data_IF_472017822771
#
_entry.id   IF_472017822771
#
_cell.length_a   1.000
_cell.length_b   1.000
_cell.length_c   1.000
_cell.angle_alpha   90.00
_cell.angle_beta   90.00
_cell.angle_gamma   90.00
#
_symmetry.space_group_name_H-M   'P 1'
#
loop_
_entity.id
_entity.type
_entity.pdbx_description
1 polymer ?
#
# COMPACT_ATOMS: atom_id res chain seq x y z
N UNK A 1 14.83 -22.67 -41.64
CA UNK A 1 15.57 -22.12 -41.71
C UNK A 1 16.52 -21.49 -40.46
N UNK A 2 17.42 -22.01 -39.61
CA UNK A 2 18.69 -23.27 -39.84
C UNK A 2 19.33 -23.65 -38.78
N UNK A 3 19.65 -24.85 -39.11
CA UNK A 3 20.41 -25.68 -38.68
C UNK A 3 21.68 -25.23 -38.50
N UNK A 4 22.64 -25.96 -37.43
CA UNK A 4 23.74 -26.00 -37.53
C UNK A 4 24.83 -24.84 -36.53
N UNK A 5 25.36 -25.23 -35.40
CA UNK A 5 26.55 -25.45 -35.07
C UNK A 5 26.66 -25.49 -33.60
N UNK A 6 27.21 -26.71 -33.61
CA UNK A 6 28.10 -27.52 -32.03
C UNK A 6 28.99 -27.85 -32.74
N UNK A 7 29.97 -27.20 -31.68
CA UNK A 7 31.85 -27.75 -31.50
C UNK A 7 32.28 -26.18 -31.80
N UNK A 8 33.18 -25.52 -31.13
CA UNK A 8 34.88 -25.14 -30.84
C UNK A 8 34.65 -24.77 -29.45
N UNK A 9 34.74 -25.95 -29.03
CA UNK A 9 36.02 -25.87 -27.41
C UNK A 9 37.55 -26.42 -27.74
N UNK A 10 37.48 -25.26 -27.48
CA UNK A 10 39.61 -24.58 -27.19
C UNK A 10 40.27 -25.09 -25.97
N UNK A 11 40.95 -25.77 -25.88
CA UNK A 11 41.91 -25.75 -24.39
C UNK A 11 42.52 -25.06 -24.62
N UNK A 12 42.39 -23.69 -23.32
CA UNK A 12 43.68 -23.23 -23.19
C UNK A 12 44.23 -24.18 -21.81
N UNK A 13 44.86 -24.81 -21.80
CA UNK A 13 45.55 -25.14 -20.93
C UNK A 13 46.97 -24.40 -19.81
N UNK A 14 46.21 -23.67 -19.20
CA UNK A 14 46.94 -23.52 -17.92
C UNK A 14 47.83 -23.84 -17.24
N UNK A 15 49.30 -24.20 -17.43
CA UNK A 15 50.41 -24.35 -16.56
C UNK A 15 50.39 -23.35 -15.37
N UNK A 16 49.99 -24.30 -14.57
CA UNK A 16 50.10 -24.15 -12.77
C UNK A 16 51.72 -23.73 -12.90
N UNK A 17 52.37 -22.61 -12.56
CA UNK A 17 54.00 -22.61 -12.08
C UNK A 17 54.11 -22.78 -10.85
N UNK A 18 54.26 -23.94 -10.20
CA UNK A 18 54.91 -23.34 -9.08
C UNK A 18 55.68 -22.38 -8.19
N UNK A 19 55.34 -22.03 -7.37
CA UNK A 19 56.54 -20.99 -6.75
C UNK A 19 57.33 -22.06 -5.98
N UNK A 20 58.25 -22.01 -5.46
CA UNK A 20 59.47 -22.31 -5.10
C UNK A 20 59.65 -21.48 -3.95
N UNK A 21 59.38 -22.68 -2.99
CA UNK A 21 59.70 -22.27 -1.39
C UNK A 21 61.01 -21.90 -1.42
N UNK A 22 61.12 -20.41 -0.91
CA UNK A 22 62.69 -20.22 -0.33
C UNK A 22 62.77 -20.22 0.76
N UNK A 23 63.83 -20.60 1.60
CA UNK A 23 64.08 -20.51 3.02
C UNK A 23 63.99 -19.22 3.66
N UNK A 24 63.17 -19.23 5.08
CA UNK A 24 63.27 -18.25 5.93
C UNK A 24 64.52 -17.88 6.53
N UNK A 25 64.96 -16.49 6.14
CA UNK A 25 66.04 -15.73 6.65
C UNK A 25 65.83 -14.65 7.95
N UNK A 26 66.05 -14.88 8.75
CA UNK A 26 65.70 -14.21 10.11
C UNK A 26 66.22 -12.45 10.31
N UNK A 27 65.42 -11.60 10.81
CA UNK A 27 65.52 -10.20 10.08
C UNK A 27 66.64 -9.72 11.53
N UNK A 28 67.77 -9.20 11.22
CA UNK A 28 68.52 -8.80 11.19
C UNK A 28 69.02 -7.01 11.15
N UNK A 29 68.99 -6.25 12.57
CA UNK A 29 68.73 -4.57 12.57
C UNK A 29 69.55 -3.70 11.07
N UNK A 30 68.80 -2.98 10.96
CA UNK A 30 69.92 -2.17 9.67
C UNK A 30 70.95 -1.05 10.47
N UNK A 31 71.79 -1.45 9.58
CA UNK A 31 72.93 -0.74 9.60
C UNK A 31 72.78 0.75 8.56
N UNK A 32 73.08 1.80 8.74
CA UNK A 32 73.19 3.13 7.90
C UNK A 32 74.13 2.77 6.97
N UNK A 33 74.08 3.38 5.36
CA UNK A 33 74.94 4.03 4.29
C UNK A 33 75.18 2.64 3.39
N UNK A 34 74.33 2.56 2.45
CA UNK A 34 74.93 2.47 1.27
C UNK A 34 73.47 2.74 -0.02
N UNK A 35 74.14 3.49 -0.76
CA UNK A 35 73.31 4.63 -1.71
C UNK A 35 72.86 3.70 -3.26
N UNK A 36 71.89 4.03 -3.61
CA UNK A 36 71.11 3.11 -4.72
C UNK A 36 71.09 3.26 -5.66
N UNK A 37 70.76 2.18 -6.28
CA UNK A 37 71.05 1.82 -7.82
C UNK A 37 70.31 2.15 -8.62
N UNK A 38 70.82 2.67 -9.88
CA UNK A 38 69.89 3.65 -10.92
C UNK A 38 68.88 2.83 -11.44
N UNK A 39 68.00 3.41 -11.46
CA UNK A 39 66.47 3.12 -12.21
C UNK A 39 66.71 2.56 -13.58
N UNK A 40 66.27 1.14 -13.56
CA UNK A 40 66.04 0.55 -14.83
C UNK A 40 64.64 0.75 -15.46
N UNK A 41 64.87 1.49 -16.48
CA UNK A 41 63.94 1.64 -17.44
C UNK A 41 63.12 0.77 -18.34
N UNK A 42 62.14 -0.06 -17.62
CA UNK A 42 61.70 -1.40 -17.84
C UNK A 42 60.41 -0.85 -19.23
N UNK A 43 60.92 -1.13 -20.39
CA UNK A 43 59.75 -1.25 -21.23
C UNK A 43 59.48 -2.55 -21.94
N UNK A 44 58.04 -2.33 -21.16
CA UNK A 44 56.88 -3.71 -21.54
C UNK A 44 57.49 -4.08 -23.14
N UNK A 45 57.15 -5.52 -23.36
CA UNK A 45 57.02 -6.33 -24.57
C UNK A 45 55.78 -5.96 -25.29
N UNK A 46 56.50 -6.18 -27.05
CA UNK A 46 55.27 -6.16 -27.68
C UNK A 46 53.99 -6.51 -27.03
N UNK A 47 54.29 -8.03 -27.03
CA UNK A 47 53.11 -8.94 -26.59
C UNK A 47 52.33 -8.70 -25.12
N UNK A 48 53.23 -8.10 -24.22
CA UNK A 48 52.49 -7.15 -23.14
C UNK A 48 51.67 -6.25 -23.35
N UNK A 49 52.06 -5.31 -24.53
CA UNK A 49 51.17 -4.20 -24.51
C UNK A 49 49.99 -4.95 -25.60
N UNK A 50 50.29 -6.17 -26.38
CA UNK A 50 48.96 -6.44 -26.94
C UNK A 50 47.74 -7.31 -26.01
N UNK A 51 48.87 -7.41 -25.15
CA UNK A 51 48.01 -8.10 -24.03
C UNK A 51 46.89 -6.80 -23.16
N UNK A 52 47.75 -6.10 -22.89
CA UNK A 52 46.75 -4.75 -22.08
C UNK A 52 45.73 -4.73 -23.16
N UNK A 53 45.67 -4.14 -24.43
CA UNK A 53 44.95 -3.86 -25.13
C UNK A 53 43.60 -4.96 -25.58
N UNK A 54 44.07 -5.98 -25.26
CA UNK A 54 42.72 -7.25 -25.85
C UNK A 54 41.80 -7.17 -24.87
N UNK A 55 42.36 -7.25 -23.59
CA UNK A 55 42.06 -7.34 -22.01
C UNK A 55 40.86 -6.56 -22.00
N UNK A 56 40.53 -5.16 -22.14
CA UNK A 56 39.31 -4.86 -21.82
C UNK A 56 38.39 -4.95 -23.43
N UNK A 57 38.62 -5.00 -24.31
CA UNK A 57 37.90 -5.37 -25.69
C UNK A 57 36.90 -6.81 -25.10
N UNK A 58 37.58 -7.55 -24.80
CA UNK A 58 37.13 -9.18 -24.42
C UNK A 58 35.73 -8.97 -23.05
N UNK A 59 36.72 -8.28 -22.41
CA UNK A 59 35.42 -8.02 -21.09
C UNK A 59 34.38 -7.31 -21.55
N UNK A 60 34.61 -6.32 -22.02
CA UNK A 60 33.77 -5.19 -22.47
C UNK A 60 32.41 -6.26 -23.26
N UNK A 61 33.06 -7.33 -24.49
CA UNK A 61 32.28 -7.98 -25.41
C UNK A 61 31.57 -9.09 -24.40
N UNK A 62 32.07 -9.34 -23.25
CA UNK A 62 31.36 -10.30 -22.16
C UNK A 62 30.23 -9.80 -21.34
N UNK A 63 30.64 -8.69 -20.99
CA UNK A 63 29.54 -7.73 -20.41
C UNK A 63 28.62 -7.13 -20.79
N UNK A 64 28.95 -7.07 -22.43
CA UNK A 64 27.62 -6.73 -23.16
C UNK A 64 26.49 -7.90 -23.84
N UNK A 65 27.27 -9.45 -23.64
CA UNK A 65 26.74 -10.62 -24.10
C UNK A 65 25.95 -10.71 -22.83
N UNK A 66 26.53 -10.31 -21.28
CA UNK A 66 25.91 -10.83 -20.36
C UNK A 66 24.72 -9.85 -20.11
N UNK A 67 24.67 -8.52 -20.03
CA UNK A 67 23.53 -7.46 -20.19
C UNK A 67 22.39 -8.22 -21.35
N UNK A 68 22.55 -8.51 -22.71
CA UNK A 68 21.70 -9.06 -23.75
C UNK A 68 21.05 -10.04 -23.23
N UNK A 69 21.52 -10.48 -22.55
CA UNK A 69 20.93 -12.30 -21.77
C UNK A 69 20.10 -11.44 -20.94
N UNK A 70 20.53 -11.02 -19.97
CA UNK A 70 19.86 -10.42 -19.05
C UNK A 70 18.29 -9.85 -19.50
N UNK A 71 18.24 -8.72 -19.94
CA UNK A 71 17.63 -8.65 -21.04
C UNK A 71 16.47 -9.35 -21.75
N UNK A 72 17.36 -10.28 -22.70
CA UNK A 72 16.20 -11.39 -23.00
C UNK A 72 15.27 -12.16 -21.71
N UNK A 73 16.50 -12.29 -20.64
CA UNK A 73 15.23 -13.49 -19.79
C UNK A 73 14.28 -12.54 -19.02
N UNK A 74 14.57 -11.15 -18.96
CA UNK A 74 13.07 -10.14 -18.48
C UNK A 74 11.93 -10.13 -19.40
N UNK A 75 12.50 -9.94 -20.55
CA UNK A 75 11.08 -10.23 -22.18
C UNK A 75 10.69 -11.50 -22.03
N UNK A 76 11.31 -12.26 -21.82
CA UNK A 76 10.23 -13.72 -21.77
C UNK A 76 9.90 -13.90 -20.45
N UNK A 77 9.72 -13.10 -19.41
CA UNK A 77 9.36 -12.95 -17.92
C UNK A 77 7.92 -11.84 -17.79
N UNK A 78 8.27 -11.11 -18.64
CA UNK A 78 7.16 -10.08 -19.00
C UNK A 78 6.18 -10.71 -19.69
N UNK A 79 6.46 -11.57 -20.97
CA UNK A 79 5.40 -12.46 -21.92
C UNK A 79 4.81 -13.48 -21.29
N UNK A 80 5.62 -13.58 -20.33
CA UNK A 80 4.74 -14.92 -19.39
C UNK A 80 3.70 -14.41 -18.36
N UNK A 81 3.66 -13.09 -17.82
CA UNK A 81 3.17 -12.38 -17.03
C UNK A 81 2.02 -11.82 -17.66
N UNK A 82 2.29 -11.22 -18.63
CA UNK A 82 0.98 -11.01 -19.72
C UNK A 82 -0.05 -12.27 -20.11
N UNK A 83 0.57 -13.33 -20.59
CA UNK A 83 -0.45 -14.35 -20.79
C UNK A 83 -1.24 -15.04 -19.55
N UNK A 84 -0.40 -14.68 -18.28
CA UNK A 84 -0.78 -15.01 -16.97
C UNK A 84 -2.00 -14.15 -17.03
N UNK A 85 -1.81 -12.70 -17.17
CA UNK A 85 -2.91 -11.75 -16.55
C UNK A 85 -3.89 -11.85 -17.48
N UNK A 86 -3.92 -11.96 -19.06
CA UNK A 86 -4.83 -12.40 -19.91
C UNK A 86 -5.58 -13.85 -19.43
N UNK A 87 -4.91 -14.71 -19.06
CA UNK A 87 -5.78 -15.98 -18.93
C UNK A 87 -6.62 -15.36 -16.94
N UNK A 88 -5.64 -14.63 -16.59
CA UNK A 88 -6.80 -13.94 -15.26
C UNK A 88 -8.16 -13.73 -15.76
N UNK A 89 -8.05 -12.74 -16.41
CA UNK A 89 -9.23 -12.12 -17.05
C UNK A 89 -10.31 -12.40 -17.95
N UNK A 90 -9.48 -13.81 -18.67
CA UNK A 90 -10.41 -14.82 -19.69
C UNK A 90 -11.38 -15.33 -18.17
N UNK A 91 -10.71 -16.08 -16.94
CA UNK A 91 -11.08 -16.52 -15.83
C UNK A 91 -12.26 -15.93 -15.15
N UNK A 92 -12.11 -14.52 -15.30
CA UNK A 92 -12.89 -13.82 -14.56
C UNK A 92 -13.75 -13.20 -15.11
N UNK A 93 -14.16 -12.72 -16.72
CA UNK A 93 -14.97 -13.16 -17.48
C UNK A 93 -16.08 -14.26 -17.62
N UNK A 94 -15.70 -15.60 -17.41
CA UNK A 94 -16.27 -16.64 -16.92
C UNK A 94 -17.09 -16.24 -15.95
N UNK A 95 -16.61 -16.31 -14.88
CA UNK A 95 -16.90 -16.24 -13.23
C UNK A 95 -18.07 -15.21 -13.21
N UNK A 96 -18.00 -14.16 -14.20
CA UNK A 96 -18.99 -13.11 -14.27
C UNK A 96 -20.40 -13.80 -14.87
N UNK A 97 -20.05 -14.66 -16.31
CA UNK A 97 -21.32 -15.55 -16.58
C UNK A 97 -21.86 -16.39 -15.81
N UNK A 98 -21.08 -16.94 -15.10
CA UNK A 98 -21.62 -18.33 -13.76
C UNK A 98 -22.48 -17.24 -13.04
N UNK A 99 -21.83 -16.29 -12.38
CA UNK A 99 -22.97 -15.08 -11.67
C UNK A 99 -24.24 -14.76 -12.31
N UNK A 100 -24.25 -14.31 -13.41
CA UNK A 100 -25.33 -13.81 -13.91
C UNK A 100 -26.62 -15.27 -14.56
N UNK A 101 -26.16 -16.45 -14.96
CA UNK A 101 -26.85 -17.46 -14.68
C UNK A 101 -27.54 -17.69 -13.18
N UNK A 102 -26.65 -17.62 -12.21
CA UNK A 102 -27.34 -18.25 -10.60
C UNK A 102 -28.00 -17.01 -10.65
N UNK A 103 -27.78 -16.16 -10.96
CA UNK A 103 -28.75 -15.00 -10.50
C UNK A 103 -30.48 -14.51 -11.01
N UNK A 104 -30.32 -15.13 -12.81
CA UNK A 104 -31.26 -16.10 -13.31
C UNK A 104 -32.30 -16.92 -12.82
N UNK A 105 -31.33 -17.73 -12.18
CA UNK A 105 -31.95 -18.98 -12.05
C UNK A 105 -32.55 -18.36 -10.22
N UNK A 106 -32.20 -17.88 -9.31
CA UNK A 106 -32.29 -17.07 -8.23
C UNK A 106 -33.60 -16.65 -8.92
N UNK A 107 -33.55 -15.68 -10.05
CA UNK A 107 -34.81 -14.64 -10.14
C UNK A 107 -36.36 -16.06 -10.30
N UNK A 108 -35.88 -16.94 -11.16
CA UNK A 108 -36.88 -17.64 -11.56
C UNK A 108 -37.83 -18.88 -10.71
N UNK A 109 -36.43 -18.95 -9.72
CA UNK A 109 -37.18 -20.01 -8.31
C UNK A 109 -38.06 -18.70 -7.18
N UNK A 110 -37.45 -17.88 -7.25
CA UNK A 110 -38.42 -16.70 -6.83
C UNK A 110 -39.94 -16.73 -7.17
N UNK A 111 -39.91 -16.89 -8.56
CA UNK A 111 -41.12 -16.12 -9.38
C UNK A 111 -41.74 -17.57 -9.45
N UNK A 112 -41.04 -18.91 -9.04
CA UNK A 112 -42.17 -20.06 -8.89
C UNK A 112 -42.96 -19.88 -7.51
N UNK A 113 -41.92 -19.89 -6.93
CA UNK A 113 -42.13 -19.72 -5.05
C UNK A 113 -43.44 -19.11 -5.14
N UNK A 114 -43.42 -17.65 -5.43
CA UNK A 114 -44.62 -16.94 -5.43
C UNK A 114 -45.87 -17.20 -6.27
N UNK A 115 -45.40 -17.92 -7.57
CA UNK A 115 -46.74 -18.42 -7.63
C UNK A 115 -47.29 -19.66 -7.28
N UNK A 116 -46.90 -20.82 -6.87
CA UNK A 116 -47.42 -21.40 -5.64
C UNK A 116 -47.79 -20.79 -4.32
N UNK A 117 -47.00 -20.12 -3.62
CA UNK A 117 -47.97 -19.12 -2.54
C UNK A 117 -49.35 -18.55 -3.13
N UNK A 118 -49.46 -17.96 -4.20
CA UNK A 118 -50.90 -17.41 -4.87
C UNK A 118 -51.55 -18.16 -5.39
N UNK A 119 -51.62 -19.98 -5.84
CA UNK A 119 -52.05 -21.10 -5.84
C UNK A 119 -52.53 -21.82 -4.59
N UNK A 120 -51.84 -21.45 -3.44
CA UNK A 120 -52.44 -22.09 -2.40
C UNK A 120 -53.19 -21.63 -1.40
N UNK A 121 -53.66 -19.94 -1.70
CA UNK A 121 -54.65 -19.28 -1.01
C UNK A 121 -53.98 -19.42 0.11
N UNK A 122 -52.74 -19.14 0.18
CA UNK A 122 -52.48 -18.27 1.63
C UNK A 122 -52.07 -16.64 1.14
N UNK A 123 -52.93 -16.08 2.22
CA UNK A 123 -53.30 -15.34 1.84
C UNK A 123 -51.66 -13.93 2.41
N UNK A 124 -50.92 -13.76 1.36
CA UNK A 124 -49.44 -13.09 1.51
C UNK A 124 -49.85 -11.12 2.50
N UNK A 125 -49.39 -11.50 4.00
CA UNK A 125 -49.28 -9.99 4.31
C UNK A 125 -48.91 -8.69 3.67
N UNK A 126 -49.81 -8.45 3.23
CA UNK A 126 -49.27 -6.62 2.67
C UNK A 126 -48.99 -6.25 3.86
N UNK A 127 -47.40 -5.58 3.55
CA UNK A 127 -46.77 -4.72 4.27
C UNK A 127 -46.60 -3.43 3.53
N UNK A 128 -47.58 -2.99 3.76
CA UNK A 128 -47.63 -1.47 3.63
C UNK A 128 -46.39 -0.61 3.83
N UNK A 129 -45.54 -0.73 3.22
CA UNK A 129 -44.82 0.84 3.54
C UNK A 129 -45.55 2.13 3.25
N UNK A 130 -45.24 2.96 4.48
CA UNK A 130 -45.51 4.17 4.34
C UNK A 130 -44.50 4.86 3.79
N UNK A 131 -45.29 5.75 2.79
CA UNK A 131 -44.38 7.01 2.44
C UNK A 131 -44.69 8.21 2.89
N UNK A 132 -43.36 8.50 3.46
CA UNK A 132 -43.49 9.75 4.44
C UNK A 132 -43.11 10.86 3.30
N UNK A 133 -44.46 11.25 3.79
CA UNK A 133 -44.96 13.05 3.05
C UNK A 133 -43.55 13.99 3.81
N UNK A 134 -43.22 15.24 3.39
CA UNK A 134 -42.80 16.09 4.08
C UNK A 134 -43.53 17.16 5.21
N UNK A 135 -43.39 17.65 5.76
CA UNK A 135 -44.21 18.57 6.79
C UNK A 135 -44.44 20.04 6.46
N UNK A 136 -45.57 20.56 6.78
CA UNK A 136 -45.77 21.50 6.68
C UNK A 136 -45.95 22.45 7.94
N UNK A 137 -45.41 23.54 7.76
CA UNK A 137 -45.83 24.31 9.02
C UNK A 137 -46.92 25.16 9.23
N UNK A 138 -47.41 24.52 10.88
CA UNK A 138 -48.01 25.72 11.22
C UNK A 138 -48.38 25.74 12.54
N UNK A 139 -47.86 26.41 13.58
CA UNK A 139 -48.77 26.41 14.81
C UNK A 139 -49.55 26.03 15.80
N UNK A 140 -49.26 25.94 16.82
CA UNK A 140 -49.81 26.07 18.18
C UNK A 140 -50.10 25.24 19.28
N UNK A 141 -49.63 24.96 20.35
CA UNK A 141 -49.86 25.18 21.91
C UNK A 141 -50.01 23.41 22.35
N UNK A 142 -49.36 23.47 23.33
CA UNK A 142 -49.29 22.93 25.00
C UNK A 142 -49.55 21.50 24.98
N UNK A 143 -48.13 21.19 25.91
CA UNK A 143 -48.49 20.54 27.22
C UNK A 143 -49.31 19.65 27.63
N UNK A 144 -48.39 18.74 28.19
CA UNK A 144 -48.29 17.65 29.41
C UNK A 144 -47.63 16.43 29.22
N UNK A 145 -46.61 16.17 29.98
CA UNK A 145 -46.00 15.26 30.67
C UNK A 145 -46.31 13.55 30.43
N UNK A 146 -44.74 13.03 30.82
CA UNK A 146 -44.92 11.71 31.36
C UNK A 146 -44.95 10.25 30.65
N UNK A 147 -43.57 9.58 31.20
CA UNK A 147 -43.06 8.53 30.50
C UNK A 147 -43.75 7.40 31.29
N UNK A 148 -43.72 5.78 31.47
CA UNK A 148 -43.21 5.14 32.23
C UNK A 148 -42.34 4.02 31.58
N UNK A 149 -41.31 3.24 32.31
CA UNK A 149 -40.16 2.70 31.80
C UNK A 149 -41.19 0.97 31.94
N UNK A 150 -40.67 0.03 31.99
CA UNK A 150 -40.77 -1.08 30.86
C UNK A 150 -41.04 -2.78 31.87
N UNK A 151 -42.18 -3.30 30.53
CA UNK A 151 -42.57 -4.87 31.61
C UNK A 151 -41.23 -5.98 30.96
N UNK A 152 -40.92 -6.76 31.48
CA UNK A 152 -39.79 -8.29 31.56
C UNK A 152 -40.90 -9.19 31.40
N UNK A 153 -40.85 -9.94 30.38
CA UNK A 153 -40.52 -11.22 30.85
C UNK A 153 -40.96 -12.59 29.24
N UNK A 154 -39.55 -13.37 29.32
CA UNK A 154 -39.51 -15.00 29.18
C UNK A 154 -40.21 -15.41 28.22
N UNK A 155 -40.11 -16.14 27.09
CA UNK A 155 -39.85 -17.83 26.81
C UNK A 155 -38.25 -18.26 26.23
N UNK A 156 -38.35 -19.53 27.37
CA UNK A 156 -37.09 -20.19 26.94
C UNK A 156 -37.36 -21.50 26.04
N UNK A 157 -36.98 -21.37 24.95
CA UNK A 157 -36.87 -22.93 23.89
C UNK A 157 -35.22 -23.55 23.76
N UNK A 158 -35.84 -24.73 24.64
CA UNK A 158 -34.75 -26.18 24.33
C UNK A 158 -34.63 -26.39 22.88
N UNK A 159 -33.19 -27.11 22.34
CA UNK A 159 -32.95 -27.81 21.41
C UNK A 159 -32.19 -28.74 21.83
N UNK A 160 -31.64 -29.84 21.51
CA UNK A 160 -30.92 -30.82 22.33
C UNK A 160 -29.56 -31.09 22.49
N UNK A 161 -28.60 -31.24 23.45
CA UNK A 161 -27.36 -32.00 23.29
C UNK A 161 -27.12 -33.50 22.46
N UNK A 162 -26.29 -33.04 21.78
CA UNK A 162 -25.21 -34.43 21.35
C UNK A 162 -24.06 -34.46 22.01
N UNK A 163 -24.11 -36.06 22.37
CA UNK A 163 -22.30 -35.69 23.36
C UNK A 163 -21.96 -36.89 22.60
N UNK A 164 -20.73 -37.07 22.09
CA UNK A 164 -19.74 -38.06 22.03
C UNK A 164 -18.24 -37.59 22.84
N UNK A 165 -18.42 -38.16 23.50
CA UNK A 165 -16.72 -38.95 23.99
C UNK A 165 -14.91 -38.06 23.86
N UNK A 166 -15.05 -37.96 25.03
CA UNK A 166 -13.43 -37.21 24.93
C UNK A 166 -12.66 -38.69 25.02
N UNK A 167 -11.42 -39.14 24.09
CA UNK A 167 -10.38 -40.24 24.43
C UNK A 167 -9.51 -39.36 25.01
N UNK A 168 -9.10 -39.87 26.01
CA UNK A 168 -7.90 -39.40 26.81
C UNK A 168 -6.42 -39.87 25.76
N UNK A 169 -6.00 -38.49 25.81
CA UNK A 169 -4.48 -39.25 25.24
C UNK A 169 -3.57 -38.88 26.49
N UNK A 170 -2.44 -40.37 26.78
CA UNK A 170 -1.10 -40.29 28.05
C UNK A 170 -0.05 -39.41 28.03
N UNK A 171 -0.42 -38.57 29.22
CA UNK A 171 1.25 -37.87 29.06
C UNK A 171 2.53 -38.60 29.07
N UNK A 172 3.26 -38.42 28.46
CA UNK A 172 4.59 -39.16 27.89
C UNK A 172 5.92 -37.90 28.85
N UNK A 173 6.28 -39.14 29.91
CA UNK A 173 7.64 -38.58 30.43
C UNK A 173 8.86 -38.04 29.58
N UNK A 174 9.22 -37.29 30.01
CA UNK A 174 10.58 -36.59 29.43
C UNK A 174 11.92 -37.56 29.76
N UNK A 175 12.66 -38.19 28.57
CA UNK A 175 13.82 -39.09 28.52
C UNK A 175 15.25 -37.84 28.53
N UNK A 176 16.37 -38.67 28.97
CA UNK A 176 17.25 -37.22 29.37
C UNK A 176 18.08 -37.07 28.02
N UNK A 177 18.77 -35.94 28.25
CA UNK A 177 19.32 -35.05 27.22
C UNK A 177 20.67 -35.67 27.07
N UNK A 178 20.60 -35.66 25.96
CA UNK A 178 22.50 -35.66 25.27
C UNK A 178 23.22 -34.23 25.38
N UNK A 179 23.99 -34.46 26.37
CA UNK A 179 25.35 -33.44 26.62
C UNK A 179 25.67 -33.45 25.09
N UNK A 180 25.43 -31.60 24.11
CA UNK A 180 26.35 -31.36 23.43
C UNK A 180 27.25 -30.85 23.90
N UNK A 181 28.30 -30.46 23.18
CA UNK A 181 29.52 -29.78 23.58
C UNK A 181 29.52 -28.63 22.90
N UNK A 182 30.23 -27.16 23.85
CA UNK A 182 30.12 -25.80 23.68
C UNK A 182 31.44 -25.59 22.41
N UNK A 183 30.73 -24.95 21.46
CA UNK A 183 31.28 -24.18 20.21
C UNK A 183 31.66 -22.73 20.56
N UNK A 184 32.63 -22.20 19.93
CA UNK A 184 32.61 -20.60 21.05
C UNK A 184 31.83 -19.59 20.02
N UNK A 185 31.21 -18.90 20.42
CA UNK A 185 31.25 -17.51 19.87
C UNK A 185 30.62 -17.65 18.42
N UNK A 186 29.24 -17.85 18.28
CA UNK A 186 28.38 -17.18 17.46
C UNK A 186 28.26 -15.37 17.80
N UNK A 187 28.62 -14.72 16.83
CA UNK A 187 28.45 -13.18 16.76
C UNK A 187 26.70 -13.27 17.57
N UNK A 188 27.08 -11.78 18.67
CA UNK A 188 25.79 -11.42 18.95
C UNK A 188 25.10 -10.64 17.79
N UNK A 189 24.26 -11.25 16.78
CA UNK A 189 23.44 -10.13 16.33
C UNK A 189 22.55 -9.08 16.78
N UNK A 190 23.24 -7.68 16.34
CA UNK A 190 22.60 -6.81 17.31
C UNK A 190 21.82 -6.35 17.39
N UNK A 191 20.41 -6.22 18.35
CA UNK A 191 19.30 -5.57 18.40
C UNK A 191 19.64 -4.66 17.17
N UNK A 192 18.73 -4.92 15.97
CA UNK A 192 18.30 -3.87 14.99
C UNK A 192 18.81 -2.21 15.65
N UNK A 193 19.64 -1.92 14.96
CA UNK A 193 20.56 -0.53 15.22
C UNK A 193 19.42 0.39 14.22
N UNK A 194 18.48 1.32 15.27
CA UNK A 194 17.18 2.39 14.50
C UNK A 194 18.12 3.21 15.48
N UNK A 195 17.37 4.35 14.81
CA UNK A 195 17.38 5.80 14.99
C UNK A 195 16.10 6.47 15.98
N UNK A 196 16.48 6.88 17.38
CA UNK A 196 15.32 7.04 18.00
C UNK A 196 14.73 8.94 17.82
N UNK A 197 15.56 9.70 17.48
CA UNK A 197 15.48 10.55 16.85
C UNK A 197 15.93 11.28 15.68
N UNK A 198 15.63 10.93 14.72
CA UNK A 198 15.81 10.85 13.15
C UNK A 198 15.75 12.57 12.65
N UNK A 199 16.71 12.83 12.34
CA UNK A 199 16.51 14.10 11.39
C UNK A 199 15.71 14.21 10.47
N UNK A 200 14.49 15.22 9.70
CA UNK A 200 13.63 15.39 9.12
C UNK A 200 14.33 15.37 7.50
N UNK A 201 14.06 14.89 6.42
CA UNK A 201 14.67 14.94 4.92
C UNK A 201 13.55 15.73 4.87
N UNK A 202 14.07 16.84 3.84
CA UNK A 202 13.15 17.06 2.58
C UNK A 202 11.68 16.80 2.15
N UNK A 203 10.71 17.42 1.91
CA UNK A 203 9.85 16.94 0.97
C UNK A 203 10.54 17.36 -0.78
N UNK A 204 9.96 17.10 -1.24
CA UNK A 204 10.57 17.23 -2.91
C UNK A 204 12.15 16.73 -3.14
N UNK A 205 12.21 15.66 -3.24
CA UNK A 205 13.79 14.57 -3.47
C UNK A 205 12.72 13.78 -4.51
N UNK A 206 13.23 13.64 -5.88
CA UNK A 206 13.13 13.04 -6.60
C UNK A 206 12.95 11.69 -6.37
N UNK A 207 14.00 10.88 -5.44
CA UNK A 207 13.76 9.53 -5.16
C UNK A 207 14.48 9.44 -4.04
N UNK A 208 13.96 8.18 -2.61
CA UNK A 208 15.06 8.63 -1.85
C UNK A 208 15.79 7.34 -1.88
N UNK A 209 17.08 6.87 -1.67
CA UNK A 209 17.25 5.56 -0.90
C UNK A 209 17.38 5.25 0.22
N UNK A 210 17.09 3.95 0.43
CA UNK A 210 16.98 3.60 1.97
C UNK A 210 18.11 3.67 2.61
N UNK A 211 18.17 4.11 3.95
CA UNK A 211 19.28 4.44 4.42
C UNK A 211 19.57 3.23 5.60
N UNK A 212 20.82 2.87 5.89
CA UNK A 212 21.57 1.75 6.09
C UNK A 212 20.59 1.83 7.96
N UNK A 213 20.13 2.83 8.72
CA UNK A 213 19.37 3.04 10.22
C UNK A 213 18.14 3.58 9.65
N UNK A 214 17.18 2.91 10.31
CA UNK A 214 15.99 3.45 10.22
C UNK A 214 15.48 4.37 11.66
N UNK A 215 14.43 5.18 11.71
CA UNK A 215 13.74 5.60 12.69
C UNK A 215 13.33 4.30 13.51
N UNK A 216 13.40 4.13 15.02
CA UNK A 216 12.85 3.61 15.86
C UNK A 216 11.17 3.34 16.15
N UNK A 217 10.56 4.12 14.73
CA UNK A 217 9.44 4.06 14.99
C UNK A 217 8.14 3.30 13.46
N UNK A 218 7.01 3.43 13.93
CA UNK A 218 6.35 2.36 12.98
C UNK A 218 5.41 3.01 12.19
N UNK A 219 5.08 4.18 12.72
CA UNK A 219 4.21 5.50 11.82
C UNK A 219 4.94 6.61 12.68
N UNK A 220 4.65 7.76 11.70
CA UNK A 220 4.90 8.72 11.99
C UNK A 220 3.46 9.66 13.55
N UNK A 221 2.95 8.39 13.53
CA UNK A 221 2.33 8.88 15.21
C UNK A 221 2.68 8.17 16.32
N UNK A 222 3.68 7.07 16.61
CA UNK A 222 4.76 6.78 17.00
C UNK A 222 6.18 7.80 17.09
N UNK A 223 6.65 8.20 16.13
CA UNK A 223 7.97 9.06 15.85
C UNK A 223 7.25 10.30 16.46
N UNK A 224 6.12 11.12 16.45
CA UNK A 224 6.00 11.79 17.25
C UNK A 224 5.61 11.56 19.24
N UNK A 225 5.28 10.60 19.48
CA UNK A 225 5.46 10.31 20.50
C UNK A 225 5.99 10.27 21.00
N UNK A 226 7.70 9.93 20.70
CA UNK A 226 8.83 10.03 20.86
C UNK A 226 9.43 11.20 21.09
N UNK A 227 8.63 11.91 20.67
CA UNK A 227 9.16 13.94 20.79
C UNK A 227 9.80 14.02 19.96
N UNK A 228 10.29 13.47 18.55
CA UNK A 228 10.09 14.19 16.76
C UNK A 228 8.88 15.23 16.80
N UNK A 229 9.08 16.26 16.28
CA UNK A 229 7.97 17.49 16.15
C UNK A 229 8.23 18.27 14.73
N UNK A 230 9.49 17.95 13.96
CA UNK A 230 9.88 18.63 12.61
C UNK A 230 9.22 17.94 11.63
N UNK A 231 7.90 18.53 10.55
CA UNK A 231 7.51 17.87 9.65
C UNK A 231 9.09 17.39 8.47
N UNK A 232 8.19 16.36 8.00
CA UNK A 232 9.46 15.84 6.60
C UNK A 232 9.31 14.34 6.62
N UNK A 233 10.02 13.85 5.77
CA UNK A 233 10.52 12.58 5.36
C UNK A 233 11.24 11.62 5.86
N UNK A 234 10.44 10.85 6.42
CA UNK A 234 10.95 10.38 7.55
C UNK A 234 11.51 8.23 6.79
N UNK A 235 12.51 7.65 7.33
CA UNK A 235 12.42 6.00 6.98
C UNK A 235 11.80 5.29 8.30
N UNK A 236 10.89 4.86 8.51
CA UNK A 236 10.32 4.27 9.44
C UNK A 236 10.76 2.64 9.34
N UNK A 237 10.29 2.33 10.55
CA UNK A 237 11.06 0.88 10.61
C UNK A 237 9.59 -0.19 10.55
N UNK A 238 8.48 0.67 10.67
CA UNK A 238 7.09 -0.10 10.01
C UNK A 238 6.82 -0.01 8.76
N UNK A 239 7.65 0.69 7.21
CA UNK A 239 7.20 0.06 5.90
C UNK A 239 8.22 -0.06 5.31
N UNK A 240 7.82 -0.22 4.19
CA UNK A 240 9.20 -0.12 3.54
C UNK A 240 9.42 0.43 2.48
N UNK A 241 8.97 1.98 2.64
CA UNK A 241 9.06 3.27 2.08
C UNK A 241 8.83 3.87 3.01
N UNK A 242 9.68 5.59 2.38
CA UNK A 242 9.92 6.53 3.23
C UNK A 242 8.47 7.09 2.94
N UNK A 243 7.97 7.71 4.22
CA UNK A 243 6.22 8.79 4.39
C UNK A 243 6.72 9.95 5.19
N UNK A 244 5.88 11.15 4.68
CA UNK A 244 5.86 12.52 4.63
C UNK A 244 4.94 12.35 5.97
N UNK A 245 5.70 13.07 7.32
CA UNK A 245 5.14 13.16 8.26
C UNK A 245 4.73 14.51 8.16
N UNK A 246 3.63 14.60 8.95
CA UNK A 246 2.93 16.37 9.37
C UNK A 246 2.90 16.35 10.43
N UNK A 247 3.45 16.84 11.61
CA UNK A 247 3.07 16.59 12.81
C UNK A 247 2.75 18.42 13.29
N UNK A 248 2.83 19.16 12.05
CA UNK A 248 2.20 20.86 12.97
C UNK A 248 0.86 21.21 12.64
N UNK A 249 0.20 20.12 12.19
CA UNK A 249 -1.23 20.05 11.68
C UNK A 249 -1.97 19.29 12.76
N UNK A 250 -3.15 20.16 13.27
CA UNK A 250 -4.09 19.12 14.32
C UNK A 250 -3.90 17.86 14.62
N UNK A 251 -3.17 18.21 15.63
CA UNK A 251 -2.21 17.82 17.01
C UNK A 251 -1.32 17.02 16.20
N UNK A 252 -0.68 16.89 15.01
CA UNK A 252 0.29 16.07 14.25
C UNK A 252 0.03 14.52 14.14
N UNK A 253 1.20 14.00 14.03
CA UNK A 253 1.47 12.17 13.66
C UNK A 253 0.40 11.98 12.26
N UNK A 254 0.15 12.62 11.24
CA UNK A 254 -0.01 12.23 10.47
C UNK A 254 0.76 11.70 9.07
N UNK A 255 0.08 10.78 8.78
CA UNK A 255 1.08 10.02 7.40
C UNK A 255 0.70 10.42 6.65
N UNK A 256 1.11 11.16 5.19
CA UNK A 256 0.88 11.34 4.31
C UNK A 256 0.45 10.01 3.24
N UNK A 257 -0.69 9.87 2.77
CA UNK A 257 -0.98 8.57 1.78
C UNK A 257 -1.14 9.16 0.23
N UNK A 258 -1.74 10.26 0.22
CA UNK A 258 -1.82 10.26 -1.43
C UNK A 258 -1.90 12.10 -1.50
N UNK A 259 -1.18 12.38 -2.64
CA UNK A 259 -0.54 13.59 -2.94
C UNK A 259 -1.24 13.91 -4.44
N UNK A 260 -2.44 14.21 -4.99
CA UNK A 260 -2.87 14.64 -6.51
C UNK A 260 -2.62 16.41 -6.82
N UNK A 261 -1.87 16.13 -7.37
CA UNK A 261 -1.82 17.63 -8.10
C UNK A 261 -2.20 17.88 -9.72
N UNK A 262 -1.97 17.31 -10.51
CA UNK A 262 -2.61 16.23 -12.20
C UNK A 262 -2.88 15.19 -11.96
N UNK A 263 -4.12 15.12 -12.88
CA UNK A 263 -4.67 13.96 -13.68
C UNK A 263 -3.45 12.97 -13.91
N UNK A 264 -2.24 13.09 -14.08
CA UNK A 264 -1.79 12.38 -15.42
C UNK A 264 -0.94 10.97 -14.58
N UNK A 265 -1.46 9.87 -15.42
CA UNK A 265 -1.41 8.80 -15.12
C UNK A 265 -1.73 8.24 -13.69
N UNK A 266 -2.96 8.56 -13.28
CA UNK A 266 -3.82 8.18 -12.31
C UNK A 266 -4.72 7.10 -12.99
N UNK A 267 -4.99 5.70 -12.58
CA UNK A 267 -5.95 5.13 -12.97
C UNK A 267 -6.13 4.09 -11.27
N UNK A 268 -6.57 3.04 -11.45
CA UNK A 268 -7.33 2.66 -10.63
C UNK A 268 -5.92 1.39 -9.60
N UNK A 269 -5.09 1.48 -10.24
CA UNK A 269 -3.74 0.33 -9.57
C UNK A 269 -2.53 1.64 -9.34
N UNK A 270 -2.22 2.36 -10.48
CA UNK A 270 -1.40 3.93 -9.94
C UNK A 270 -1.94 4.42 -8.71
N UNK A 271 -3.27 4.52 -8.16
CA UNK A 271 -3.59 5.31 -6.99
C UNK A 271 -3.55 4.32 -5.60
N UNK A 272 -2.72 2.52 -5.87
CA UNK A 272 -2.61 2.20 -4.97
C UNK A 272 -0.91 2.57 -4.26
N UNK A 273 0.17 2.65 -5.46
CA UNK A 273 1.09 3.05 -5.29
C UNK A 273 1.68 3.61 -6.46
N UNK A 274 2.21 5.07 -6.18
CA UNK A 274 3.00 6.09 -7.37
C UNK A 274 4.14 6.39 -6.26
N UNK A 275 5.19 6.44 -7.27
CA UNK A 275 6.13 7.76 -6.75
C UNK A 275 6.04 7.17 -5.43
N UNK A 276 6.38 5.83 -4.59
CA UNK A 276 6.16 5.55 -3.26
C UNK A 276 7.70 6.30 -2.86
N UNK A 277 8.54 6.19 -3.36
CA UNK A 277 10.18 6.78 -2.75
C UNK A 277 10.25 8.18 -2.62
N UNK A 278 9.15 8.72 -3.00
CA UNK A 278 9.47 10.21 -3.47
C UNK A 278 8.32 10.97 -3.01
N UNK A 279 7.85 11.23 -1.45
CA UNK A 279 6.93 11.62 -0.52
C UNK A 279 6.90 13.36 -1.26
N UNK A 280 5.62 13.76 -1.41
CA UNK A 280 5.54 15.43 -2.21
C UNK A 280 4.51 15.66 -1.81
N UNK A 281 4.04 16.96 -1.73
CA UNK A 281 3.22 17.45 -1.45
C UNK A 281 2.59 18.36 -2.91
N UNK A 282 3.59 18.24 -4.16
CA UNK A 282 3.41 19.08 -4.81
C UNK A 282 3.67 18.44 -6.01
N UNK A 283 3.93 16.97 -6.20
CA UNK A 283 3.99 16.00 -7.19
C UNK A 283 2.84 14.98 -6.73
N UNK A 284 2.42 14.34 -7.93
CA UNK A 284 1.56 12.83 -8.02
C UNK A 284 2.25 11.57 -6.80
N UNK A 285 1.82 11.72 -5.77
CA UNK A 285 2.50 10.21 -4.96
C UNK A 285 0.96 9.45 -4.21
N UNK A 286 1.85 8.52 -4.35
CA UNK A 286 0.80 7.09 -3.35
C UNK A 286 1.55 6.19 -2.82
N UNK A 287 0.91 5.97 -1.57
CA UNK A 287 1.21 4.80 -0.72
C UNK A 287 0.21 3.98 -0.06
N UNK A 288 -1.08 4.65 -0.77
CA UNK A 288 -2.21 3.98 -0.08
C UNK A 288 -2.39 2.79 0.03
N UNK A 289 -1.94 1.80 -0.42
CA UNK A 289 -1.29 0.49 -0.25
C UNK A 289 -0.97 -0.16 0.86
N UNK A 290 -0.66 1.19 1.43
CA UNK A 290 0.35 0.69 3.36
C UNK A 290 -0.12 1.47 4.19
N UNK A 291 -1.60 2.24 3.77
CA UNK A 291 -2.74 2.47 5.03
C UNK A 291 -3.22 2.01 5.53
N UNK A 292 -4.06 0.92 5.42
CA UNK A 292 -4.27 -0.17 6.27
C UNK A 292 -3.19 -0.75 7.25
N UNK A 293 -2.05 -1.26 6.71
CA UNK A 293 -0.78 -1.68 7.67
C UNK A 293 -0.46 -0.55 8.76
N UNK A 294 -0.52 0.61 8.31
CA UNK A 294 -0.56 2.03 9.14
C UNK A 294 -1.79 1.67 10.27
N UNK A 295 -2.90 2.07 9.82
CA UNK A 295 -3.81 2.35 10.36
C UNK A 295 -3.70 1.13 11.62
N UNK A 296 -3.44 -0.55 11.09
CA UNK A 296 -3.16 -1.69 12.34
C UNK A 296 -2.56 -1.32 13.51
N UNK A 297 -1.29 -0.59 13.28
CA UNK A 297 -0.94 -0.35 13.97
C UNK A 297 -1.23 0.49 15.69
N UNK A 298 -2.51 1.11 15.30
CA UNK A 298 -3.09 1.80 16.22
C UNK A 298 -4.01 0.71 17.32
N UNK A 299 -4.16 0.91 18.92
CA UNK A 299 -4.84 0.02 19.77
C UNK A 299 -6.11 0.83 20.02
N UNK A 300 -6.64 1.71 18.67
CA UNK A 300 -7.84 2.52 18.96
C UNK A 300 -9.34 1.60 17.92
N UNK A 301 -10.15 1.84 18.15
CA UNK A 301 -11.76 1.16 17.63
C UNK A 301 -11.77 2.37 16.43
N UNK A 302 -11.00 2.97 16.16
CA UNK A 302 -11.31 3.91 15.26
C UNK A 302 -9.85 4.43 14.80
N UNK A 303 -9.89 5.28 13.30
CA UNK A 303 -8.59 5.86 12.83
C UNK A 303 -8.92 7.25 12.14
N UNK A 304 -8.40 8.44 12.14
CA UNK A 304 -8.41 9.45 11.97
C UNK A 304 -7.79 9.54 9.92
N UNK A 305 -8.96 10.28 9.34
CA UNK A 305 -8.27 10.37 8.17
C UNK A 305 -8.70 11.65 7.62
N UNK A 306 -7.85 12.71 6.92
CA UNK A 306 -7.73 14.03 6.84
C UNK A 306 -7.45 14.20 5.08
N UNK A 307 -8.70 14.95 4.36
CA UNK A 307 -8.63 15.15 3.53
C UNK A 307 -8.39 16.64 2.72
N UNK A 308 -7.36 17.28 2.45
CA UNK A 308 -7.31 18.64 1.95
C UNK A 308 -7.31 18.92 0.37
N UNK A 309 -7.91 19.98 0.08
CA UNK A 309 -8.56 19.91 -1.73
C UNK A 309 -7.64 21.22 -1.59
N UNK A 310 -7.07 22.04 -2.99
CA UNK A 310 -6.72 23.49 -3.26
C UNK A 310 -5.65 23.60 -2.44
N UNK A 311 -4.55 22.44 -1.80
CA UNK A 311 -4.01 22.72 -1.36
C UNK A 311 -2.37 23.65 -1.64
N UNK A 312 -3.15 24.14 -3.01
CA UNK A 312 -1.45 25.14 -3.43
C UNK A 312 -1.92 26.36 -3.50
N UNK A 313 -3.29 26.65 -2.72
CA UNK A 313 -3.81 27.65 -1.77
C UNK A 313 -3.56 28.08 -0.59
N UNK A 314 -3.01 26.87 0.21
CA UNK A 314 -3.20 26.81 1.56
C UNK A 314 -3.78 25.39 1.83
N UNK A 315 -2.53 24.79 3.47
CA UNK A 315 -3.49 23.76 4.26
C UNK A 315 -5.00 23.71 4.23
N UNK A 316 -5.80 22.77 4.78
CA UNK A 316 -6.96 22.78 5.56
C UNK A 316 -8.12 23.31 5.05
N UNK A 317 -8.28 23.45 3.53
CA UNK A 317 -9.03 24.10 2.90
C UNK A 317 -9.87 22.76 1.71
N UNK A 318 -11.16 22.97 1.89
CA UNK A 318 -12.30 22.76 1.07
C UNK A 318 -12.67 21.36 1.29
N UNK A 319 -11.94 20.62 2.56
CA UNK A 319 -11.68 19.18 3.30
C UNK A 319 -12.37 18.97 4.70
N UNK A 320 -11.61 18.35 5.37
CA UNK A 320 -11.86 17.78 6.90
C UNK A 320 -11.10 17.01 7.65
N UNK A 321 -11.32 16.92 8.59
CA UNK A 321 -11.07 15.55 9.56
C UNK A 321 -12.28 14.52 10.02
N UNK A 322 -12.11 13.19 9.61
CA UNK A 322 -12.60 12.30 9.78
C UNK A 322 -12.59 10.96 10.26
N UNK A 323 -13.85 10.65 11.51
CA UNK A 323 -12.88 9.23 12.10
C UNK A 323 -13.89 8.05 11.08
N UNK A 324 -13.05 6.97 11.13
CA UNK A 324 -13.94 5.77 10.33
C UNK A 324 -13.31 4.31 11.38
N UNK A 325 -14.54 3.76 11.64
CA UNK A 325 -13.88 2.50 12.34
C UNK A 325 -12.91 1.60 12.15
N UNK A 326 -12.12 1.32 12.56
CA UNK A 326 -10.88 0.64 12.54
C UNK A 326 -10.77 -0.80 11.59
N UNK A 327 -12.19 -0.80 11.37
CA UNK A 327 -12.31 -2.29 9.97
C UNK A 327 -12.45 -1.86 8.60
N UNK A 328 -12.54 -0.51 8.86
CA UNK A 328 -12.67 0.22 7.38
C UNK A 328 -11.59 0.31 6.82
N UNK A 329 -11.61 -0.20 5.74
CA UNK A 329 -10.37 -0.19 4.74
C UNK A 329 -10.10 1.14 3.66
N UNK A 330 -8.79 1.58 3.32
CA UNK A 330 -8.38 2.79 2.49
C UNK A 330 -7.93 2.45 0.97
N UNK A 331 -8.88 0.57 0.57
CA UNK A 331 -8.20 0.28 -0.37
C UNK A 331 -9.50 -0.13 -0.43
N UNK A 332 -10.66 -0.36 -0.30
CA UNK A 332 -12.49 -0.74 -0.34
C UNK A 332 -12.53 0.13 -1.69
N UNK A 333 -13.22 -0.92 -2.71
CA UNK A 333 -13.75 -0.81 -3.81
C UNK A 333 -15.37 -1.20 -3.61
N UNK A 334 -16.22 -1.18 -2.78
CA UNK A 334 -17.80 -1.13 -2.54
C UNK A 334 -18.24 0.17 -2.57
N UNK A 335 -17.94 1.14 -1.74
CA UNK A 335 -18.26 2.03 -1.29
C UNK A 335 -19.38 2.30 0.09
N UNK A 336 -19.25 1.21 0.70
CA UNK A 336 -20.21 0.43 1.70
C UNK A 336 -19.83 1.31 2.95
N UNK A 337 -18.71 2.05 2.75
CA UNK A 337 -18.08 2.51 4.31
C UNK A 337 -18.26 4.05 4.49
N UNK A 338 -19.94 4.00 5.29
CA UNK A 338 -20.20 5.10 5.37
C UNK A 338 -20.78 5.26 6.55
N UNK A 339 -19.84 4.76 7.60
CA UNK A 339 -20.38 5.05 9.36
C UNK A 339 -18.91 6.13 9.66
N UNK A 340 -18.71 7.23 8.75
CA UNK A 340 -18.06 7.80 8.96
C UNK A 340 -18.34 9.57 9.70
N UNK A 341 -17.44 9.71 10.86
CA UNK A 341 -17.54 10.90 11.65
C UNK A 341 -16.77 12.37 11.77
N UNK A 342 -17.62 13.43 11.26
CA UNK A 342 -16.74 14.96 11.06
C UNK A 342 -16.53 15.37 11.68
N UNK A 343 -14.88 15.02 12.09
CA UNK A 343 -14.03 15.76 13.45
C UNK A 343 -14.23 17.32 13.22
N UNK A 344 -13.35 17.80 12.19
CA UNK A 344 -13.07 19.27 12.07
C UNK A 344 -13.86 19.56 10.83
N UNK A 345 -14.26 20.61 10.13
CA UNK A 345 -14.70 20.91 8.74
C UNK A 345 -13.16 22.11 8.46
N UNK A 346 -12.96 21.99 6.97
CA UNK A 346 -12.27 22.98 6.46
C UNK A 346 -13.17 23.97 5.76
N UNK A 347 -12.78 25.26 5.49
CA UNK A 347 -13.84 25.71 4.43
C UNK A 347 -15.86 25.62 4.68
N UNK A 348 -16.08 26.02 4.37
CA UNK A 348 -17.66 26.33 4.03
C UNK A 348 -18.40 25.41 3.12
N UNK A 349 -18.67 23.82 3.72
CA UNK A 349 -19.59 23.26 2.81
C UNK A 349 -20.58 22.23 3.68
N UNK A 350 -21.23 21.42 2.60
CA UNK A 350 -22.26 20.32 3.40
C UNK A 350 -22.05 18.87 2.17
N UNK A 351 -22.44 17.77 3.26
CA UNK A 351 -22.82 16.95 2.45
C UNK A 351 -23.90 17.06 1.02
N UNK A 352 -23.93 16.66 0.21
CA UNK A 352 -24.69 17.12 -0.78
C UNK A 352 -24.67 16.01 -2.17
N UNK A 353 -25.73 15.98 -3.51
CA UNK A 353 -25.51 15.37 -4.84
C UNK A 353 -24.08 16.05 -5.28
N UNK A 354 -24.09 16.95 -5.32
CA UNK A 354 -22.92 17.76 -6.06
C UNK A 354 -21.86 18.02 -4.75
N UNK A 355 -21.37 17.02 -4.52
CA UNK A 355 -20.07 17.27 -2.90
C UNK A 355 -20.03 15.74 -2.78
N UNK A 356 -18.99 16.09 -1.54
CA UNK A 356 -18.10 15.14 -0.96
C UNK A 356 -19.56 14.70 0.02
N UNK A 357 -19.14 13.16 -0.18
CA UNK A 357 -20.64 12.18 0.62
C UNK A 357 -20.13 12.01 1.94
N UNK A 358 -20.57 11.69 2.95
CA UNK A 358 -20.48 11.11 4.21
C UNK A 358 -19.96 9.76 4.23
N UNK A 359 -18.77 8.79 3.88
CA UNK A 359 -18.12 8.26 3.80
C UNK A 359 -16.42 7.91 3.11
N UNK A 360 -16.06 7.07 3.62
CA UNK A 360 -14.62 6.80 3.40
C UNK A 360 -14.28 6.94 1.67
N UNK A 361 -13.25 7.80 1.28
CA UNK A 361 -13.02 7.11 -0.22
C UNK A 361 -12.78 5.58 -0.59
N UNK A 362 -13.17 5.38 -2.14
CA UNK A 362 -13.15 4.35 -2.24
C UNK A 362 -12.42 3.79 -3.62
N UNK A 363 -11.74 3.26 -3.93
CA UNK A 363 -11.11 3.16 -5.29
C UNK A 363 -12.24 2.09 -6.03
N UNK A 364 -12.79 2.95 -7.19
CA UNK A 364 -13.28 2.49 -8.34
C UNK A 364 -12.92 1.51 -9.88
N UNK A 365 -12.52 0.42 -9.12
CA UNK A 365 -12.09 -0.60 -10.33
C UNK A 365 -13.02 -0.77 -11.33
N UNK A 366 -13.82 -0.75 -11.07
CA UNK A 366 -14.92 -1.75 -11.82
C UNK A 366 -15.43 -0.30 -12.60
N UNK A 367 -15.45 0.46 -12.76
CA UNK A 367 -15.33 1.77 -13.92
C UNK A 367 -17.26 2.08 -13.47
N UNK A 368 -17.60 2.17 -12.58
CA UNK A 368 -19.51 2.37 -12.34
C UNK A 368 -20.01 4.03 -12.63
N UNK A 369 -18.68 4.57 -13.28
CA UNK A 369 -19.02 6.21 -13.74
C UNK A 369 -18.51 6.27 -15.43
N UNK A 370 -18.94 6.26 -16.06
CA UNK A 370 -18.44 7.33 -17.49
C UNK A 370 -17.38 8.02 -17.18
N UNK A 371 -17.06 8.76 -16.16
CA UNK A 371 -16.60 9.83 -16.01
C UNK A 371 -15.14 9.42 -14.95
N UNK A 372 -15.16 7.87 -14.77
CA UNK A 372 -14.03 7.30 -14.49
C UNK A 372 -13.43 8.04 -13.26
N UNK A 373 -14.00 8.40 -11.70
CA UNK A 373 -13.19 9.00 -10.33
C UNK A 373 -12.67 6.98 -10.55
N UNK A 374 -11.14 7.58 -9.80
CA UNK A 374 -10.28 6.82 -9.43
C UNK A 374 -10.38 6.55 -7.86
N UNK A 375 -10.02 7.38 -7.09
CA UNK A 375 -10.34 7.59 -5.79
C UNK A 375 -11.65 8.78 -5.62
N UNK A 376 -12.87 8.35 -4.92
CA UNK A 376 -14.06 9.02 -4.76
C UNK A 376 -14.41 9.18 -3.13
N UNK A 377 -14.97 10.06 -3.08
CA UNK A 377 -16.52 9.54 -1.68
C UNK A 377 -17.83 9.44 -2.61
N UNK A 378 -18.14 9.51 -3.54
CA UNK A 378 -19.02 9.68 -4.62
C UNK A 378 -19.89 8.41 -3.96
N UNK A 379 -21.10 8.00 -4.60
CA UNK A 379 -21.76 6.75 -4.93
C UNK A 379 -21.24 5.99 -6.06
N UNK A 380 -22.12 5.33 -6.22
CA UNK A 380 -21.98 4.42 -7.77
C UNK A 380 -23.17 5.19 -9.02
N UNK A 381 -23.89 6.29 -8.45
CA UNK A 381 -24.85 6.81 -9.29
C UNK A 381 -24.48 7.95 -9.96
N UNK A 382 -25.19 8.33 -11.02
CA UNK A 382 -24.52 9.65 -11.84
C UNK A 382 -23.45 11.03 -11.68
N UNK A 383 -23.43 11.24 -10.38
CA UNK A 383 -22.44 12.32 -9.79
C UNK A 383 -21.49 11.93 -8.82
N UNK A 384 -20.44 12.10 -9.69
CA UNK A 384 -19.15 11.69 -9.32
C UNK A 384 -18.20 12.81 -8.36
N UNK A 385 -19.21 13.94 -8.03
CA UNK A 385 -18.30 15.32 -6.67
C UNK A 385 -17.99 14.24 -5.81
N UNK A 386 -17.16 15.04 -4.86
CA UNK A 386 -16.02 14.97 -3.95
C UNK A 386 -15.22 13.64 -4.50
N UNK A 387 -15.21 13.72 -5.75
CA UNK A 387 -13.51 12.88 -6.15
C UNK A 387 -12.40 13.16 -5.61
N UNK A 388 -11.55 12.39 -5.46
CA UNK A 388 -10.02 13.09 -4.70
C UNK A 388 -9.06 13.09 -5.90
N UNK A 389 -9.17 11.54 -7.03
CA UNK A 389 -8.71 11.57 -8.15
C UNK A 389 -9.47 10.87 -9.22
N UNK A 390 -9.62 11.52 -10.59
CA UNK A 390 -10.39 11.21 -11.59
C UNK A 390 -9.09 10.32 -12.26
N UNK A 391 -9.60 9.41 -13.31
CA UNK A 391 -8.72 8.77 -14.55
C UNK A 391 -8.00 9.52 -15.55
N UNK A 392 -6.59 9.26 -15.87
CA UNK A 392 -6.04 10.14 -16.72
C UNK A 392 -6.67 10.66 -17.87
N UNK A 393 -7.59 10.10 -18.64
CA UNK A 393 -8.26 10.16 -19.70
C UNK A 393 -9.34 11.21 -19.34
N UNK A 394 -9.74 11.76 -18.28
CA UNK A 394 -10.82 12.55 -17.90
C UNK A 394 -10.36 13.64 -17.94
N UNK A 395 -10.67 14.65 -18.74
CA UNK A 395 -9.81 15.95 -19.28
C UNK A 395 -10.71 17.54 -18.31
N UNK A 396 -12.18 17.57 -18.42
CA UNK A 396 -13.02 18.26 -17.38
C UNK A 396 -12.51 19.28 -16.35
N UNK A 397 -11.98 18.83 -15.50
CA UNK A 397 -11.56 18.85 -13.58
C UNK A 397 -9.95 19.20 -13.68
N UNK A 398 -9.29 19.80 -12.72
CA UNK A 398 -8.22 20.01 -11.81
C UNK A 398 -7.89 19.99 -11.21
N UNK A 399 -7.68 18.38 -10.73
CA UNK A 399 -7.46 17.14 -11.46
C UNK A 399 -9.18 16.82 -11.27
N UNK A 400 -10.13 16.97 -10.66
CA UNK A 400 -10.75 16.06 -10.31
C UNK A 400 -12.26 17.38 -9.47
N UNK A 401 -13.48 16.83 -10.29
CA UNK A 401 -14.43 17.21 -9.48
C UNK A 401 -14.82 16.98 -7.83
N UNK A 402 -14.97 18.26 -7.44
CA UNK A 402 -15.15 18.50 -5.68
C UNK A 402 -16.05 18.97 -5.42
N UNK A 403 -16.43 20.35 -5.19
CA UNK A 403 -17.69 20.94 -4.46
C UNK A 403 -18.18 21.91 -4.96
N UNK A 404 -18.96 22.38 -5.97
CA UNK A 404 -19.32 23.68 -6.38
C UNK A 404 -20.83 24.00 -5.98
N UNK A 405 -20.68 25.34 -5.97
CA UNK A 405 -19.81 26.14 -6.83
C UNK A 405 -18.92 26.76 -6.66
N UNK A 406 -18.42 26.70 -5.57
CA UNK A 406 -17.67 27.40 -4.44
C UNK A 406 -16.02 26.94 -4.76
N UNK A 407 -15.93 25.36 -5.18
CA UNK A 407 -14.94 24.85 -5.46
C UNK A 407 -15.07 23.07 -6.22
N UNK A 408 -15.61 23.73 -7.29
CA UNK A 408 -15.38 22.99 -8.51
C UNK A 408 -14.12 21.82 -8.55
N UNK A 409 -13.60 22.54 -8.70
CA UNK A 409 -12.26 21.82 -9.14
C UNK A 409 -11.55 21.34 -7.37
N UNK A 410 -11.05 20.31 -7.59
CA UNK A 410 -10.47 19.60 -6.14
C UNK A 410 -9.09 21.03 -6.31
N UNK A 411 -8.10 21.04 -7.19
CA UNK A 411 -6.72 21.36 -7.05
C UNK A 411 -5.90 20.20 -6.99
N UNK A 412 -4.95 20.76 -6.02
CA UNK A 412 -3.99 19.45 -5.04
C UNK A 412 -5.09 19.19 -4.29
N UNK A 413 -4.89 17.88 -4.25
CA UNK A 413 -5.53 16.96 -2.75
C UNK A 413 -4.66 16.57 -2.17
N UNK A 414 -4.76 17.02 -1.06
CA UNK A 414 -3.58 16.09 -0.08
C UNK A 414 -4.94 14.74 0.95
N UNK A 415 -4.37 13.81 1.02
CA UNK A 415 -5.17 12.48 2.00
C UNK A 415 -4.00 11.90 2.55
N UNK A 416 -4.36 12.46 3.82
CA UNK A 416 -3.66 11.58 5.16
C UNK A 416 -4.61 10.98 6.09
N UNK A 417 -4.00 9.88 6.79
CA UNK A 417 -4.01 9.16 8.05
C UNK A 417 -3.44 9.45 9.08
N UNK A 418 -4.20 9.22 10.07
CA UNK A 418 -3.66 8.96 11.40
C UNK A 418 -4.51 7.71 12.26
N UNK A 419 -3.51 7.00 13.05
CA UNK A 419 -4.18 6.01 14.08
C UNK A 419 -4.47 6.35 15.11
N UNK A 420 -5.50 5.79 16.05
CA UNK A 420 -5.74 6.46 17.14
C UNK A 420 -5.44 5.13 18.33
N UNK A 421 -4.65 5.79 19.68
CA UNK A 421 -4.16 4.87 20.88
C UNK A 421 -4.75 5.38 21.54
N UNK A 422 -5.62 4.45 23.01
CA UNK A 422 -6.09 4.42 24.00
C UNK A 422 -5.40 5.11 24.68
#
# INVERSE_FOLDING_TARGET
MFRVCAVVLFLVTLTAAHPTEQPLESPQPPAADQPAPPAVSYQPSAAEQLSALLSPLVEGAVSRAQCGWQLAQLAGRLERLQAGADAGHRALAELTRQQLRLDSVVHDVTALQLSELTRAGQAVPVVRGEVCQPPQERRDGKELSAAPEPVTNMTKRHIPQSGAILEQQPELEPGPEPVHQVRPTAEVESEADCEAHPAALPAHVAAYQEPETRACARSCLQLRNQGVAQDGVYWLTGLPVPVLCDFSHDDGGWTLLLTAVSRDGWDPYSVLGRSELSPSLTDNYSILRHADTIRDLGSGTRFAYRIETQAEKGRQRWGGIWFAPKHYSFVDETALQTNVSLMKRFDVWVYQSEGIKRRMPWINTWGYHEFKPVLTTATKDVNFWGTLVTHSSEVRFSPSPWHPPSARDSGTVLYWMREEVF
#
